data_IF_144374334569
#
_entry.id   IF_144374334569
#
_cell.length_a   1.000
_cell.length_b   1.000
_cell.length_c   1.000
_cell.angle_alpha   90.00
_cell.angle_beta   90.00
_cell.angle_gamma   90.00
#
_symmetry.space_group_name_H-M   'P 1'
#
loop_
_entity.id
_entity.type
_entity.pdbx_description
1 polymer ?
#
# COMPACT_ATOMS: atom_id res chain seq x y z
N UNK A 1 2.39 14.90 -2.40
CA UNK A 1 1.05 14.42 -2.10
C UNK A 1 0.71 15.41 -1.07
N UNK A 2 -1.21 15.98 -1.51
CA UNK A 2 -1.38 17.53 -0.54
C UNK A 2 -1.69 16.40 0.94
N UNK A 3 -1.72 17.42 2.10
CA UNK A 3 -2.13 17.11 2.95
C UNK A 3 -3.52 16.18 3.38
N UNK A 4 -4.31 16.82 3.14
CA UNK A 4 -5.40 15.81 3.06
C UNK A 4 -5.93 14.68 2.38
N UNK A 5 -5.13 14.54 1.05
CA UNK A 5 -4.73 13.06 0.30
C UNK A 5 -4.41 12.39 1.10
N UNK A 6 -3.32 12.68 1.97
CA UNK A 6 -2.44 11.84 2.50
C UNK A 6 -3.36 11.39 3.80
N UNK A 7 -3.40 12.11 4.53
CA UNK A 7 -4.39 12.09 5.73
C UNK A 7 -5.45 11.25 5.65
N UNK A 8 -6.42 11.32 4.39
CA UNK A 8 -7.29 10.43 4.10
C UNK A 8 -7.10 9.16 4.10
N UNK A 9 -6.12 8.72 3.19
CA UNK A 9 -4.91 7.09 2.68
C UNK A 9 -4.60 6.68 3.90
N UNK A 10 -3.77 7.42 4.86
CA UNK A 10 -3.35 7.02 6.13
C UNK A 10 -4.17 6.59 7.55
N UNK A 11 -5.48 6.72 7.06
CA UNK A 11 -6.58 6.62 8.30
C UNK A 11 -6.93 5.38 7.78
N UNK A 12 -6.65 5.15 7.01
CA UNK A 12 -7.97 3.69 5.71
C UNK A 12 -7.10 2.54 5.91
N UNK A 13 -7.67 0.86 6.14
CA UNK A 13 -6.66 -0.07 5.96
C UNK A 13 -6.28 -0.25 4.37
N UNK A 14 -5.25 -0.72 4.41
CA UNK A 14 -4.88 -0.63 2.80
C UNK A 14 -5.19 -1.44 1.91
N UNK A 15 -6.09 -2.50 2.20
CA UNK A 15 -7.38 -3.06 1.26
C UNK A 15 -8.45 -1.61 0.42
N UNK A 16 -8.68 -0.79 1.41
CA UNK A 16 -9.27 -0.02 1.04
C UNK A 16 -8.75 1.27 0.37
N UNK A 17 -7.51 1.13 0.66
CA UNK A 17 -6.44 2.18 0.05
C UNK A 17 -6.48 1.64 -1.58
N UNK A 18 -6.67 0.36 -1.76
CA UNK A 18 -6.01 -0.28 -2.54
C UNK A 18 -7.40 -0.03 -3.60
N UNK A 19 -8.11 -0.27 -3.31
CA UNK A 19 -9.77 -0.52 -3.87
C UNK A 19 -9.92 0.65 -4.27
N UNK A 20 -9.79 1.97 -3.74
CA UNK A 20 -10.19 3.62 -4.07
C UNK A 20 -9.55 3.87 -5.16
N UNK A 21 -7.76 4.05 -4.93
CA UNK A 21 -6.94 4.54 -5.88
C UNK A 21 -7.32 3.21 -7.68
N UNK A 22 -7.05 2.18 -6.71
CA UNK A 22 -7.05 1.49 -8.53
C UNK A 22 -8.54 1.24 -8.84
N UNK A 23 -9.38 2.09 -8.37
CA UNK A 23 -10.97 1.53 -8.56
C UNK A 23 -11.74 0.31 -9.06
N UNK A 24 -10.73 -0.37 -8.32
CA UNK A 24 -11.08 -2.05 -8.71
C UNK A 24 -11.50 -2.82 -7.29
N UNK A 25 -12.47 -3.38 -7.46
CA UNK A 25 -12.79 -4.54 -6.13
C UNK A 25 -11.62 -5.48 -6.39
N UNK A 26 -10.77 -5.89 -4.90
CA UNK A 26 -10.19 -7.07 -4.55
C UNK A 26 -11.18 -7.84 -4.58
N UNK A 27 -10.45 -8.96 -5.63
CA UNK A 27 -11.73 -10.61 -5.89
C UNK A 27 -11.29 -11.41 -4.26
N UNK A 28 -12.38 -11.78 -3.95
CA UNK A 28 -12.11 -12.80 -2.73
C UNK A 28 -11.56 -13.58 -2.54
N UNK A 29 -10.86 -14.24 -3.52
CA UNK A 29 -10.00 -15.37 -3.56
C UNK A 29 -8.60 -15.19 -3.64
N UNK A 30 -8.67 -13.56 -3.71
CA UNK A 30 -6.80 -13.24 -3.54
C UNK A 30 -6.63 -13.22 -2.33
N UNK A 31 -5.51 -13.55 -1.82
CA UNK A 31 -5.01 -13.89 -0.22
C UNK A 31 -3.64 -12.74 0.31
N UNK A 32 -3.13 -12.27 -0.92
CA UNK A 32 -2.46 -11.32 -0.43
C UNK A 32 -1.84 -10.29 -1.72
N UNK A 33 -1.30 -9.44 -1.44
CA UNK A 33 -1.21 -7.94 -2.21
C UNK A 33 0.69 -7.99 -2.01
N UNK A 34 0.99 -7.81 -3.59
CA UNK A 34 2.85 -7.54 -3.65
C UNK A 34 2.49 -6.13 -3.96
N UNK A 35 3.51 -5.42 -3.07
CA UNK A 35 3.52 -3.82 -3.10
C UNK A 35 5.06 -3.63 -3.50
N UNK A 36 5.59 -2.42 -4.53
CA UNK A 36 6.41 -1.99 -4.76
C UNK A 36 7.04 -1.34 -3.43
N UNK A 37 8.09 -0.91 -3.14
CA UNK A 37 8.18 0.46 -2.37
C UNK A 37 9.44 1.26 -2.66
N UNK A 38 9.41 2.23 -2.21
CA UNK A 38 10.90 2.43 -3.03
C UNK A 38 10.75 4.06 -1.30
N UNK A 39 11.88 3.74 -1.00
CA UNK A 39 12.68 3.96 0.56
C UNK A 39 13.75 4.92 0.09
N UNK A 40 13.93 5.39 1.16
CA UNK A 40 15.43 7.03 1.44
C UNK A 40 15.80 5.64 2.32
N UNK A 41 17.28 5.78 2.86
CA UNK A 41 18.11 5.16 4.15
C UNK A 41 18.21 6.68 4.80
N UNK A 42 18.87 6.37 6.18
CA UNK A 42 18.98 6.97 7.13
C UNK A 42 19.48 8.11 6.69
N UNK A 43 20.76 8.26 5.88
CA UNK A 43 21.73 8.96 5.26
C UNK A 43 20.49 10.27 3.88
N UNK A 44 19.72 9.56 3.64
CA UNK A 44 18.96 10.33 2.57
C UNK A 44 18.59 9.72 0.77
N UNK A 45 19.82 8.64 1.28
CA UNK A 45 19.77 7.80 -0.34
C UNK A 45 18.71 7.22 -0.31
N UNK A 46 17.95 7.32 -1.66
CA UNK A 46 17.07 5.81 -2.14
C UNK A 46 17.94 4.98 -2.67
N UNK A 47 17.31 3.79 -1.84
CA UNK A 47 17.93 2.33 -1.95
C UNK A 47 16.75 1.61 -2.35
N UNK A 48 17.39 0.44 -3.45
CA UNK A 48 16.42 -0.55 -3.46
C UNK A 48 16.45 -1.68 -2.64
N UNK A 49 14.90 -1.77 -2.23
CA UNK A 49 14.13 -2.81 -1.39
C UNK A 49 13.47 -4.05 -1.84
N UNK A 50 13.63 -4.97 -1.20
CA UNK A 50 12.22 -6.10 -1.59
C UNK A 50 11.00 -5.70 -1.66
N UNK A 51 10.38 -6.15 -2.65
CA UNK A 51 8.69 -5.94 -2.36
C UNK A 51 8.20 -6.54 -0.89
N UNK A 52 7.33 -5.72 -0.61
CA UNK A 52 6.22 -5.96 0.46
C UNK A 52 4.85 -7.47 -0.37
N UNK A 53 4.97 -8.55 0.41
CA UNK A 53 3.53 -9.48 0.51
C UNK A 53 2.98 -8.89 1.93
N UNK A 54 1.49 -8.48 1.18
CA UNK A 54 0.71 -8.03 2.43
C UNK A 54 -0.28 -9.01 2.19
N UNK A 55 -0.27 -9.74 3.47
CA UNK A 55 -1.43 -10.91 3.15
C UNK A 55 -2.87 -9.89 4.23
N UNK A 56 -3.99 -10.50 3.21
CA UNK A 56 -5.31 -9.76 3.57
C UNK A 56 -6.06 -9.86 4.42
N UNK A 57 -6.31 -9.57 5.49
CA UNK A 57 -7.08 -9.91 6.85
C UNK A 57 -8.05 -11.03 6.02
N UNK A 58 -8.30 -12.45 6.68
CA UNK A 58 -9.10 -13.32 6.71
C UNK A 58 -10.24 -13.13 7.15
N UNK A 59 -11.63 -12.77 6.10
CA UNK A 59 -13.14 -12.64 7.13
C UNK A 59 -13.60 -13.75 7.78
#
# INVERSE_FOLDING_TARGET
MPPAKRQERLGLPLSEVVKRVSKKKIPSHVKALVLELCCNDTEGEDVEVPYVKYNLPQS
#
